data_IF_390587231112
#
_entry.id   IF_390587231112
#
_cell.length_a   1.000
_cell.length_b   1.000
_cell.length_c   1.000
_cell.angle_alpha   90.00
_cell.angle_beta   90.00
_cell.angle_gamma   90.00
#
_symmetry.space_group_name_H-M   'P 1'
#
loop_
_entity.id
_entity.type
_entity.pdbx_description
1 polymer ?
#
# COMPACT_ATOMS: atom_id res chain seq x y z
N UNK A 1 9.62 -27.41 -13.03
CA UNK A 1 9.66 -26.01 -13.77
C UNK A 1 11.07 -25.64 -13.56
N UNK A 2 11.90 -25.54 -14.55
CA UNK A 2 12.91 -24.78 -14.70
C UNK A 2 12.99 -23.20 -14.02
N UNK A 3 14.35 -22.80 -12.86
CA UNK A 3 14.38 -21.65 -12.77
C UNK A 3 13.01 -20.16 -13.46
N UNK A 4 14.12 -20.06 -14.69
CA UNK A 4 13.37 -19.51 -15.94
C UNK A 4 11.73 -19.71 -16.17
N UNK A 5 11.19 -21.05 -16.30
CA UNK A 5 10.04 -20.98 -16.33
C UNK A 5 9.08 -20.50 -15.25
N UNK A 6 9.26 -21.17 -14.08
CA UNK A 6 8.70 -20.32 -12.60
C UNK A 6 9.02 -19.26 -12.75
N UNK A 7 9.91 -18.46 -12.79
CA UNK A 7 10.15 -16.53 -12.74
C UNK A 7 9.30 -15.95 -14.14
N UNK A 8 9.25 -16.87 -15.07
CA UNK A 8 8.32 -16.07 -16.24
C UNK A 8 6.48 -16.79 -15.68
N UNK A 9 6.30 -17.84 -15.39
CA UNK A 9 5.05 -17.90 -14.66
C UNK A 9 4.39 -16.59 -13.48
N UNK A 10 5.34 -16.64 -12.17
CA UNK A 10 4.90 -15.52 -11.67
C UNK A 10 5.09 -13.84 -12.18
N UNK A 11 5.99 -13.94 -13.43
CA UNK A 11 6.02 -12.73 -14.30
C UNK A 11 4.22 -12.49 -14.72
N UNK A 12 3.73 -13.36 -15.49
CA UNK A 12 2.43 -13.53 -15.98
C UNK A 12 1.27 -13.63 -15.53
N UNK A 13 1.41 -14.13 -14.17
CA UNK A 13 0.01 -13.79 -13.05
C UNK A 13 0.22 -12.79 -12.78
N UNK A 14 1.39 -11.34 -12.15
CA UNK A 14 1.59 -10.75 -11.93
C UNK A 14 1.00 -9.29 -12.67
N UNK A 15 1.51 -9.85 -14.31
CA UNK A 15 1.15 -8.96 -15.25
C UNK A 15 -0.22 -8.62 -15.81
N UNK A 16 -0.76 -10.44 -15.18
CA UNK A 16 -2.35 -10.69 -15.67
C UNK A 16 -3.36 -9.88 -14.70
N UNK A 17 -2.51 -10.04 -13.19
CA UNK A 17 -3.49 -9.53 -12.41
C UNK A 17 -4.15 -7.82 -12.41
N UNK A 18 -3.04 -7.05 -13.12
CA UNK A 18 -3.10 -5.75 -13.30
C UNK A 18 -4.37 -5.60 -14.27
N UNK A 19 -4.38 -6.45 -15.45
CA UNK A 19 -5.70 -6.52 -16.21
C UNK A 19 -6.85 -7.02 -15.98
N UNK A 20 -6.87 -7.83 -14.79
CA UNK A 20 -8.46 -8.18 -14.05
C UNK A 20 -8.63 -6.97 -13.21
N UNK A 21 -7.35 -6.32 -12.62
CA UNK A 21 -7.78 -4.89 -12.20
C UNK A 21 -8.63 -3.22 -12.53
N UNK A 22 -8.48 -3.92 -13.86
CA UNK A 22 -8.67 -2.43 -15.04
C UNK A 22 -9.99 -3.53 -15.75
N UNK A 23 -10.26 -4.45 -15.69
CA UNK A 23 -11.55 -4.99 -17.08
C UNK A 23 -12.45 -4.29 -16.92
N UNK A 24 -13.10 -3.70 -16.07
CA UNK A 24 -14.34 -3.12 -15.83
C UNK A 24 -14.48 -1.72 -16.06
N UNK A 25 -13.15 -0.78 -16.32
CA UNK A 25 -13.04 0.72 -16.35
C UNK A 25 -12.91 0.50 -17.95
N UNK A 26 -13.66 2.02 -17.40
CA UNK A 26 -14.36 2.68 -18.78
C UNK A 26 -12.98 3.77 -19.84
N UNK A 27 -12.76 3.87 -20.28
CA UNK A 27 -11.14 5.04 -21.04
C UNK A 27 -11.10 5.80 -19.78
N UNK A 28 -12.17 6.78 -19.71
CA UNK A 28 -12.53 8.05 -18.88
C UNK A 28 -11.99 7.86 -17.43
N UNK A 29 -12.43 6.48 -17.04
CA UNK A 29 -11.97 6.06 -15.67
C UNK A 29 -10.46 6.56 -15.71
N UNK A 30 -10.00 5.25 -16.54
CA UNK A 30 -8.24 5.40 -16.52
C UNK A 30 -7.50 6.62 -16.92
N UNK A 31 -8.06 7.81 -16.95
CA UNK A 31 -7.28 8.82 -17.52
C UNK A 31 -7.34 10.48 -16.64
N UNK A 32 -7.57 10.21 -15.71
CA UNK A 32 -8.05 11.09 -14.56
C UNK A 32 -6.69 11.17 -13.47
N UNK A 33 -6.65 12.66 -13.23
CA UNK A 33 -5.94 12.69 -11.31
C UNK A 33 -6.78 13.26 -10.89
N UNK A 34 -7.18 12.62 -9.81
CA UNK A 34 -8.08 13.85 -8.87
C UNK A 34 -7.26 14.18 -7.84
N UNK A 35 -6.27 14.38 -7.79
CA UNK A 35 -4.98 14.70 -6.98
C UNK A 35 -3.76 14.77 -6.87
N UNK A 36 -2.71 15.48 -6.54
CA UNK A 36 -0.68 15.40 -6.97
C UNK A 36 -0.52 13.97 -6.82
N UNK A 37 -1.49 12.87 -5.80
CA UNK A 37 -0.20 11.74 -5.30
C UNK A 37 -0.85 10.74 -5.77
N UNK A 38 -2.69 10.96 -6.83
CA UNK A 38 -2.92 9.49 -7.53
C UNK A 38 -2.31 10.20 -8.73
N UNK A 39 -2.11 9.01 -9.59
CA UNK A 39 -1.51 8.99 -11.03
C UNK A 39 -3.39 8.00 -11.79
N UNK A 40 -3.00 8.44 -12.92
CA UNK A 40 -4.10 7.94 -13.79
C UNK A 40 -3.79 6.87 -13.94
N UNK A 41 -4.67 5.59 -13.54
CA UNK A 41 -4.70 4.39 -14.47
C UNK A 41 -4.18 3.50 -15.36
N UNK A 42 -4.19 4.69 -16.76
CA UNK A 42 -3.77 4.28 -17.66
C UNK A 42 -1.73 4.52 -17.72
N UNK A 43 -1.32 5.54 -16.56
CA UNK A 43 -0.26 5.28 -16.06
C UNK A 43 0.65 4.61 -15.71
N UNK A 44 -0.13 4.39 -14.79
CA UNK A 44 0.20 2.79 -13.72
C UNK A 44 0.75 1.75 -14.95
N UNK A 45 -0.37 1.21 -15.61
CA UNK A 45 -0.21 0.18 -16.35
C UNK A 45 1.19 0.24 -17.64
N UNK A 46 1.28 1.78 -17.67
CA UNK A 46 2.56 1.92 -18.63
C UNK A 46 3.69 2.07 -17.80
N UNK A 47 3.74 2.93 -16.86
CA UNK A 47 4.97 2.83 -15.69
C UNK A 47 5.47 1.68 -14.96
N UNK A 48 5.01 0.31 -14.74
CA UNK A 48 5.37 -0.66 -14.45
C UNK A 48 6.20 -1.30 -15.84
N UNK A 49 5.37 -1.30 -16.82
CA UNK A 49 6.00 -2.01 -18.41
C UNK A 49 7.33 -0.77 -18.42
N UNK A 50 7.50 -0.13 -18.09
CA UNK A 50 8.35 1.11 -17.85
C UNK A 50 9.70 0.52 -17.47
N UNK A 51 9.58 0.38 -16.47
CA UNK A 51 10.53 -0.20 -15.38
C UNK A 51 11.19 -1.28 -16.36
N UNK A 52 10.18 -2.36 -16.59
CA UNK A 52 10.97 -3.75 -17.28
C UNK A 52 11.98 -3.79 -18.66
N UNK A 53 10.94 -2.70 -19.29
CA UNK A 53 11.77 -1.53 -20.79
C UNK A 53 12.93 -1.43 -20.16
N UNK A 54 13.03 -0.92 -19.32
CA UNK A 54 14.34 0.59 -18.83
C UNK A 54 15.01 -0.42 -17.97
N UNK A 55 14.90 -1.34 -17.03
CA UNK A 55 16.09 -1.92 -16.23
C UNK A 55 16.66 -3.61 -16.59
N UNK A 56 15.33 -4.11 -17.57
CA UNK A 56 15.68 -5.33 -18.21
C UNK A 56 16.26 -5.32 -19.68
N UNK A 57 15.35 -4.79 -20.68
CA UNK A 57 15.21 -4.76 -22.02
C UNK A 57 16.24 -4.04 -22.72
N UNK A 58 16.46 -2.87 -22.35
CA UNK A 58 17.39 -2.34 -22.73
C UNK A 58 19.04 -2.15 -22.22
N UNK A 59 18.81 -3.00 -20.99
CA UNK A 59 20.42 -3.62 -20.84
C UNK A 59 21.12 -4.54 -20.97
N UNK A 60 19.49 -5.93 -21.51
CA UNK A 60 20.06 -7.46 -21.49
C UNK A 60 20.18 -7.96 -22.75
N UNK A 61 19.17 -7.08 -23.54
CA UNK A 61 18.78 -7.69 -25.22
C UNK A 61 19.79 -6.51 -26.10
N UNK A 62 20.78 -7.24 -26.47
CA UNK A 62 21.82 -6.14 -27.64
C UNK A 62 20.62 -6.03 -28.46
N UNK A 63 21.34 -4.64 -28.82
CA UNK A 63 20.52 -4.08 -29.65
C UNK A 63 19.25 -3.40 -29.61
N UNK A 64 18.89 -3.39 -28.32
CA UNK A 64 17.37 -2.97 -28.31
C UNK A 64 17.23 -1.86 -28.25
N UNK A 65 15.94 -1.50 -29.50
CA UNK A 65 15.14 -0.22 -29.58
C UNK A 65 14.05 -0.07 -29.22
N UNK A 66 13.70 0.77 -28.38
CA UNK A 66 12.54 1.02 -28.12
C UNK A 66 11.45 1.50 -28.89
N UNK A 67 9.79 0.99 -29.13
CA UNK A 67 9.16 1.07 -30.47
C UNK A 67 8.76 2.42 -29.88
N UNK A 68 8.47 3.44 -28.77
CA UNK A 68 8.34 5.00 -29.04
C UNK A 68 9.56 5.04 -27.86
N UNK A 69 10.35 6.47 -27.99
CA UNK A 69 11.38 6.51 -26.86
C UNK A 69 10.81 7.48 -26.15
N UNK A 70 9.74 8.55 -26.47
CA UNK A 70 9.18 9.55 -25.30
C UNK A 70 8.36 8.89 -24.46
N UNK A 71 8.21 7.35 -24.25
CA UNK A 71 7.58 6.73 -23.06
C UNK A 71 8.59 7.03 -22.27
N UNK A 72 9.83 6.65 -22.34
CA UNK A 72 10.92 6.83 -20.93
C UNK A 72 10.43 8.08 -20.59
N UNK A 73 10.28 8.89 -21.15
CA UNK A 73 9.81 10.43 -20.34
C UNK A 73 8.47 10.56 -19.57
N UNK A 74 7.34 9.92 -20.24
CA UNK A 74 6.52 10.10 -19.56
C UNK A 74 6.10 8.93 -18.44
N UNK A 75 6.93 8.11 -18.30
CA UNK A 75 6.33 6.88 -17.46
C UNK A 75 7.87 6.19 -16.78
N UNK A 76 9.12 7.54 -16.67
CA UNK A 76 9.69 7.44 -15.87
C UNK A 76 9.08 8.10 -13.99
N UNK A 77 9.01 7.52 -13.25
CA UNK A 77 8.05 8.20 -12.16
C UNK A 77 9.12 9.12 -11.13
N UNK A 78 10.42 8.50 -10.99
CA UNK A 78 11.08 9.60 -9.88
C UNK A 78 12.92 9.03 -10.00
N UNK A 79 12.94 8.28 -11.01
CA UNK A 79 14.61 7.79 -11.34
C UNK A 79 15.66 8.95 -11.32
N UNK A 80 16.02 9.80 -11.29
CA UNK A 80 17.24 10.88 -12.07
C UNK A 80 18.05 10.49 -12.70
N UNK A 81 18.79 9.48 -12.11
CA UNK A 81 19.92 8.44 -13.03
C UNK A 81 19.20 7.77 -14.20
N UNK A 82 17.89 7.44 -14.58
CA UNK A 82 17.28 7.46 -15.21
C UNK A 82 16.93 8.01 -16.79
N UNK A 83 17.13 9.43 -16.30
CA UNK A 83 16.46 10.80 -17.15
C UNK A 83 15.41 11.69 -16.74
N UNK A 84 15.52 12.65 -17.59
CA UNK A 84 14.22 13.50 -16.68
C UNK A 84 12.78 13.05 -17.14
N UNK A 85 12.10 13.44 -16.40
CA UNK A 85 10.47 13.11 -16.33
C UNK A 85 9.23 13.74 -16.43
N UNK A 86 8.18 13.58 -16.89
CA UNK A 86 7.02 14.11 -16.77
C UNK A 86 6.69 14.26 -15.85
N UNK A 87 6.68 15.83 -15.21
CA UNK A 87 5.86 16.55 -13.95
C UNK A 87 4.66 15.23 -13.23
N UNK A 88 4.71 14.46 -12.08
CA UNK A 88 4.03 13.75 -11.61
C UNK A 88 2.45 14.52 -11.42
N UNK A 89 2.07 15.97 -11.44
CA UNK A 89 1.23 16.52 -10.65
C UNK A 89 0.79 17.17 -12.20
N UNK A 90 1.35 16.52 -12.78
CA UNK A 90 0.46 17.38 -14.28
C UNK A 90 0.14 15.52 -14.93
N UNK A 91 0.44 14.43 -14.85
CA UNK A 91 0.32 13.02 -15.72
C UNK A 91 -1.36 13.19 -15.72
N UNK A 92 -2.28 13.47 -15.28
CA UNK A 92 -3.87 13.26 -16.07
C UNK A 92 -3.98 14.25 -16.96
N UNK A 93 -3.18 15.54 -17.64
CA UNK A 93 -3.43 15.89 -18.44
C UNK A 93 -3.13 15.32 -19.64
N UNK A 94 -2.41 14.38 -19.55
CA UNK A 94 -1.38 13.76 -20.28
C UNK A 94 -2.52 12.39 -21.87
N UNK A 95 -3.18 13.13 -22.31
CA UNK A 95 -4.60 12.47 -22.92
C UNK A 95 -3.86 11.32 -23.87
N UNK A 96 -2.46 11.17 -24.52
CA UNK A 96 -1.80 10.05 -25.17
C UNK A 96 -0.41 10.18 -24.35
N UNK A 97 -0.58 8.29 -24.24
CA UNK A 97 -1.06 7.83 -25.17
C UNK A 97 -2.38 7.53 -24.70
N UNK A 98 -3.16 6.48 -25.36
CA UNK A 98 -4.96 6.11 -25.24
C UNK A 98 -4.45 4.93 -23.98
N UNK A 99 -5.80 4.50 -23.57
CA UNK A 99 -5.81 3.33 -22.42
C UNK A 99 -5.91 2.14 -23.96
N UNK A 100 -5.75 1.97 -25.20
CA UNK A 100 -5.13 0.83 -25.40
C UNK A 100 -4.14 1.02 -26.33
N UNK A 101 -3.47 2.29 -26.37
CA UNK A 101 -2.23 2.65 -26.64
C UNK A 101 -1.25 1.56 -25.29
N UNK A 102 -1.32 2.09 -23.97
CA UNK A 102 -0.98 1.72 -23.27
C UNK A 102 -1.01 -0.20 -22.78
N UNK A 103 -1.90 -0.38 -23.12
CA UNK A 103 -2.41 -1.91 -23.40
C UNK A 103 -1.32 -2.41 -24.39
N UNK A 104 -1.04 -1.91 -25.27
CA UNK A 104 -0.60 -2.63 -26.48
C UNK A 104 1.26 -2.61 -26.13
N UNK A 105 1.84 -1.78 -25.32
CA UNK A 105 2.92 -1.67 -24.87
C UNK A 105 3.08 -2.32 -23.82
N UNK A 106 2.28 -2.64 -23.18
CA UNK A 106 2.08 -3.93 -21.87
C UNK A 106 2.75 -5.17 -22.95
N UNK A 107 1.37 -5.35 -23.70
CA UNK A 107 1.54 -6.71 -24.65
C UNK A 107 3.00 -6.72 -25.46
N UNK A 108 3.60 -5.58 -25.94
CA UNK A 108 4.84 -5.73 -26.72
C UNK A 108 5.93 -5.81 -25.89
N UNK A 109 6.19 -5.32 -24.48
CA UNK A 109 7.00 -5.51 -23.38
C UNK A 109 6.88 -7.16 -22.91
N UNK A 110 6.00 -7.48 -22.40
CA UNK A 110 5.57 -8.59 -21.96
C UNK A 110 6.53 -9.67 -23.31
N UNK A 111 6.18 -9.77 -24.27
CA UNK A 111 6.44 -10.80 -25.38
C UNK A 111 7.55 -10.87 -25.31
N UNK A 112 8.65 -9.74 -25.45
CA UNK A 112 9.95 -9.63 -24.94
C UNK A 112 10.89 -10.48 -23.93
N UNK A 113 9.94 -10.09 -22.69
CA UNK A 113 10.64 -10.45 -21.35
C UNK A 113 10.52 -12.03 -21.52
N UNK A 114 9.40 -12.44 -21.77
CA UNK A 114 9.26 -13.73 -22.39
C UNK A 114 9.89 -14.35 -22.86
N UNK A 115 9.94 -14.00 -24.57
CA UNK A 115 11.49 -14.02 -24.65
C UNK A 115 12.83 -14.15 -24.75
N UNK A 116 12.78 -13.19 -23.71
CA UNK A 116 14.32 -13.10 -23.21
C UNK A 116 14.51 -14.44 -21.86
N UNK A 117 13.26 -14.79 -21.00
CA UNK A 117 13.41 -15.48 -20.12
C UNK A 117 13.47 -16.89 -21.02
N UNK A 118 12.37 -17.01 -22.02
CA UNK A 118 12.77 -18.32 -22.53
C UNK A 118 14.30 -19.40 -23.46
N UNK A 119 15.09 -18.00 -23.30
CA UNK A 119 16.39 -17.93 -24.43
C UNK A 119 17.50 -17.49 -23.56
N UNK A 120 17.35 -17.08 -22.23
CA UNK A 120 18.36 -16.89 -21.46
C UNK A 120 19.16 -18.12 -20.99
N UNK A 121 20.62 -17.82 -21.10
CA UNK A 121 21.71 -18.94 -20.62
C UNK A 121 21.56 -18.56 -19.18
N UNK A 122 21.96 -19.71 -18.40
CA UNK A 122 22.09 -20.01 -16.93
C UNK A 122 22.78 -18.38 -16.04
N UNK A 123 24.12 -17.99 -16.83
CA UNK A 123 24.79 -16.85 -16.67
C UNK A 123 24.36 -15.61 -16.34
N UNK A 124 23.26 -15.44 -18.03
CA UNK A 124 22.19 -14.43 -17.75
C UNK A 124 21.04 -14.00 -16.75
N UNK A 125 20.59 -15.42 -16.33
CA UNK A 125 18.79 -15.73 -15.55
C UNK A 125 19.36 -14.83 -14.38
N UNK A 126 20.90 -15.57 -14.11
CA UNK A 126 21.70 -14.71 -12.71
C UNK A 126 21.57 -13.56 -12.69
N UNK A 127 21.80 -12.58 -13.93
CA UNK A 127 21.76 -11.27 -13.58
C UNK A 127 20.56 -10.25 -13.96
N UNK A 128 19.66 -11.65 -14.93
CA UNK A 128 18.24 -10.72 -14.78
C UNK A 128 17.12 -11.07 -13.82
N UNK A 129 17.38 -12.22 -13.32
CA UNK A 129 16.12 -12.80 -12.72
C UNK A 129 16.18 -12.36 -10.94
N UNK A 130 17.00 -10.95 -10.40
CA UNK A 130 16.74 -10.53 -9.45
C UNK A 130 16.23 -8.81 -9.82
N UNK A 131 16.15 -8.82 -10.81
CA UNK A 131 15.79 -7.49 -11.56
C UNK A 131 14.66 -7.37 -11.79
N UNK A 132 14.20 -9.06 -12.85
CA UNK A 132 12.51 -9.12 -12.72
C UNK A 132 11.56 -9.27 -11.67
N UNK A 133 12.44 -10.06 -10.45
CA UNK A 133 11.75 -10.02 -9.35
C UNK A 133 11.73 -8.65 -8.79
N UNK A 134 12.34 -8.06 -8.68
CA UNK A 134 12.07 -6.28 -7.96
C UNK A 134 10.90 -5.70 -9.40
N UNK A 135 10.87 -5.92 -10.52
CA UNK A 135 10.06 -5.27 -11.13
C UNK A 135 8.52 -6.16 -10.88
N UNK A 136 8.69 -7.27 -10.91
CA UNK A 136 7.15 -7.66 -10.18
C UNK A 136 6.66 -7.68 -8.69
N UNK A 137 7.12 -7.22 -8.03
CA UNK A 137 6.89 -6.80 -6.54
C UNK A 137 7.01 -5.28 -6.70
N UNK A 138 7.51 -4.57 -7.74
CA UNK A 138 7.03 -2.92 -7.86
C UNK A 138 5.64 -3.04 -8.63
N UNK A 139 5.62 -4.00 -9.55
CA UNK A 139 4.00 -3.80 -10.21
C UNK A 139 3.16 -4.32 -8.84
N UNK A 140 3.51 -4.84 -7.73
CA UNK A 140 2.25 -5.36 -7.24
C UNK A 140 2.06 -4.33 -6.15
N UNK A 141 3.39 -3.18 -5.68
CA UNK A 141 3.25 -1.84 -5.27
C UNK A 141 1.59 -1.37 -6.19
N UNK A 142 2.15 -1.09 -7.67
CA UNK A 142 1.34 0.12 -8.47
C UNK A 142 -0.38 -1.10 -8.66
N UNK A 143 -0.02 -2.46 -8.16
CA UNK A 143 -1.62 -2.91 -8.14
C UNK A 143 -2.32 -2.26 -7.10
N UNK A 144 -1.69 -2.73 -5.66
CA UNK A 144 -2.26 -1.57 -4.47
C UNK A 144 -2.54 0.06 -4.83
N UNK A 145 -1.66 0.65 -5.58
CA UNK A 145 -1.92 1.85 -5.89
C UNK A 145 -3.35 2.01 -7.07
N UNK A 146 -3.28 0.97 -7.50
CA UNK A 146 -4.50 1.38 -9.27
C UNK A 146 -5.32 1.08 -8.02
N UNK A 147 -6.04 -0.12 -7.00
CA UNK A 147 -6.73 0.22 -6.26
C UNK A 147 -7.17 1.13 -5.62
N UNK A 148 -5.83 2.33 -4.79
CA UNK A 148 -6.63 3.32 -4.23
C UNK A 148 -6.82 4.48 -4.76
N UNK A 149 -6.45 4.61 -6.02
CA UNK A 149 -6.30 5.44 -6.80
C UNK A 149 -7.78 5.53 -7.59
N UNK A 150 -8.29 4.70 -8.42
CA UNK A 150 -9.62 4.12 -8.63
C UNK A 150 -10.59 4.53 -7.57
N UNK A 151 -10.22 4.13 -6.42
CA UNK A 151 -11.38 4.44 -5.08
C UNK A 151 -11.28 6.01 -4.85
N UNK A 152 -10.10 7.07 -4.96
CA UNK A 152 -9.98 8.00 -5.04
C UNK A 152 -11.09 8.44 -6.48
N UNK A 153 -10.67 8.37 -7.39
CA UNK A 153 -11.06 9.07 -8.74
C UNK A 153 -12.77 9.01 -8.97
N UNK A 154 -13.17 7.48 -7.98
CA UNK A 154 -14.45 7.18 -8.33
C UNK A 154 -15.69 8.13 -6.95
N UNK A 155 -14.66 8.31 -6.09
CA UNK A 155 -15.46 9.40 -4.71
C UNK A 155 -15.81 10.90 -5.34
N UNK A 156 -14.73 11.24 -6.78
CA UNK A 156 -15.18 12.38 -7.00
C UNK A 156 -16.41 12.94 -7.60
N UNK A 157 -16.88 11.52 -8.51
CA UNK A 157 -18.01 11.32 -9.02
C UNK A 157 -19.55 11.72 -8.29
N UNK A 158 -20.01 12.40 -8.42
CA UNK A 158 -21.69 13.12 -7.08
C UNK A 158 -22.40 11.44 -7.79
N UNK A 159 -22.29 10.72 -9.04
CA UNK A 159 -22.96 9.51 -9.07
C UNK A 159 -22.63 8.31 -8.26
N UNK A 160 -21.41 8.54 -7.50
CA UNK A 160 -20.97 7.32 -6.67
C UNK A 160 -20.73 6.10 -7.89
N UNK A 161 -20.14 5.94 -8.87
CA UNK A 161 -19.54 4.76 -9.26
C UNK A 161 -19.04 3.44 -9.01
N UNK A 162 -19.67 2.44 -9.33
CA UNK A 162 -19.52 1.09 -8.37
C UNK A 162 -18.32 0.46 -9.19
N UNK A 163 -17.07 0.15 -8.87
CA UNK A 163 -16.15 -0.89 -9.22
C UNK A 163 -16.36 -2.05 -9.00
N UNK A 164 -16.47 -2.86 -8.40
CA UNK A 164 -16.52 -3.90 -8.16
C UNK A 164 -18.09 -4.12 -7.62
N UNK A 165 -19.29 -5.02 -8.36
CA UNK A 165 -20.40 -5.07 -7.26
C UNK A 165 -20.42 -5.88 -6.70
N UNK A 166 -20.79 -6.08 -5.55
CA UNK A 166 -20.89 -6.93 -4.53
C UNK A 166 -22.18 -6.73 -3.00
N UNK A 167 -22.70 -7.97 -2.95
CA UNK A 167 -23.81 -8.02 -1.92
C UNK A 167 -23.29 -7.42 -0.72
N UNK A 168 -23.64 -6.66 -0.10
CA UNK A 168 -23.45 -6.27 0.97
C UNK A 168 -23.72 -7.43 2.35
N UNK A 169 -22.98 -8.04 2.77
CA UNK A 169 -23.18 -9.13 3.59
C UNK A 169 -23.26 -8.29 5.09
N UNK A 170 -24.14 -9.50 5.83
CA UNK A 170 -24.57 -8.76 7.19
C UNK A 170 -23.17 -9.08 8.09
N UNK A 171 -22.80 -7.87 9.03
CA UNK A 171 -21.50 -8.09 9.73
C UNK A 171 -22.09 -8.62 11.15
N UNK A 172 -21.35 -9.32 11.64
CA UNK A 172 -21.31 -9.85 13.08
C UNK A 172 -20.57 -8.97 14.11
N UNK A 173 -20.70 -8.37 15.18
CA UNK A 173 -19.80 -7.82 16.07
C UNK A 173 -18.70 -8.36 16.05
N UNK A 174 -17.71 -7.94 15.79
CA UNK A 174 -16.25 -8.41 16.38
C UNK A 174 -16.28 -8.38 17.82
N UNK A 175 -15.28 -9.60 17.91
CA UNK A 175 -14.31 -10.01 19.61
C UNK A 175 -14.65 -8.93 20.12
N UNK A 176 -14.70 -8.51 21.54
CA UNK A 176 -14.40 -7.52 22.50
C UNK A 176 -12.87 -7.20 22.24
N UNK A 177 -12.36 -5.62 22.03
CA UNK A 177 -11.19 -5.13 21.76
C UNK A 177 -10.46 -5.38 23.32
N UNK A 178 -9.19 -6.61 23.31
CA UNK A 178 -8.70 -6.91 24.40
C UNK A 178 -7.24 -6.54 24.30
N UNK A 179 -6.17 -6.57 24.96
CA UNK A 179 -4.72 -6.52 25.14
C UNK A 179 -4.17 -7.69 24.89
N UNK A 180 -2.93 -7.78 24.37
CA UNK A 180 -2.29 -9.17 24.73
C UNK A 180 -0.63 -8.62 25.27
N UNK A 181 -0.29 -8.81 26.43
CA UNK A 181 1.14 -8.87 26.90
C UNK A 181 1.78 -8.96 26.61
N UNK A 182 3.10 -8.21 26.20
CA UNK A 182 4.47 -8.61 25.26
C UNK A 182 5.54 -8.26 26.39
N UNK A 183 6.30 -9.54 27.05
CA UNK A 183 7.66 -8.78 27.86
C UNK A 183 8.83 -8.20 27.37
N UNK A 184 9.46 -7.65 28.21
CA UNK A 184 10.79 -7.19 27.95
C UNK A 184 11.56 -7.75 26.77
N UNK A 185 12.50 -7.62 25.70
CA UNK A 185 13.15 -8.50 24.65
C UNK A 185 14.31 -7.75 23.76
N UNK A 186 15.13 -8.14 24.15
CA UNK A 186 15.83 -7.82 22.52
C UNK A 186 15.67 -8.37 21.41
N UNK A 187 14.49 -7.72 20.84
CA UNK A 187 14.10 -8.16 19.51
C UNK A 187 14.79 -8.33 18.07
N UNK A 188 14.89 -9.04 16.97
CA UNK A 188 15.95 -8.97 16.14
C UNK A 188 14.98 -8.53 14.92
N UNK A 189 14.75 -7.40 14.21
CA UNK A 189 14.51 -7.20 13.39
C UNK A 189 15.41 -7.14 11.97
N UNK A 190 14.01 -7.07 10.96
CA UNK A 190 14.37 -6.62 9.74
C UNK A 190 14.76 -8.12 8.50
N UNK A 191 15.01 -8.19 7.72
CA UNK A 191 14.88 -9.44 7.11
C UNK A 191 16.27 -9.97 7.04
N UNK A 192 16.20 -11.70 6.91
CA UNK A 192 17.75 -12.40 7.04
C UNK A 192 17.03 -13.34 5.98
N UNK A 193 16.70 -13.26 5.09
CA UNK A 193 16.67 -14.58 4.18
C UNK A 193 17.89 -14.26 2.87
N UNK A 194 17.20 -15.12 2.12
CA UNK A 194 17.72 -14.76 0.58
C UNK A 194 16.62 -14.69 -0.63
N UNK A 195 15.24 -14.93 -0.05
CA UNK A 195 13.83 -14.17 -0.61
C UNK A 195 13.70 -13.09 -0.44
N UNK A 196 13.25 -12.65 -1.78
CA UNK A 196 12.58 -11.47 -1.64
C UNK A 196 12.64 -10.28 -0.46
N UNK A 197 13.41 -8.98 -0.69
CA UNK A 197 12.99 -8.10 -0.04
C UNK A 197 13.07 -6.57 0.00
N UNK A 198 12.35 -5.60 0.45
CA UNK A 198 13.35 -3.96 -0.09
C UNK A 198 14.18 -3.86 0.01
N UNK A 199 15.21 -3.28 0.17
CA UNK A 199 16.34 -2.70 0.92
C UNK A 199 16.61 -1.82 1.51
N UNK A 200 15.12 -1.27 2.32
CA UNK A 200 14.58 -0.57 3.46
C UNK A 200 14.37 -1.68 4.65
N UNK A 201 14.27 -2.43 4.41
CA UNK A 201 13.64 -3.98 4.65
C UNK A 201 14.56 -4.45 5.68
N UNK A 202 16.35 -3.99 5.88
CA UNK A 202 17.02 -4.34 6.08
C UNK A 202 18.47 -3.51 6.84
N UNK A 203 19.46 -3.60 6.73
CA UNK A 203 19.45 -5.00 6.98
C UNK A 203 19.10 -5.19 8.37
N UNK A 204 19.19 -6.51 9.03
CA UNK A 204 18.83 -7.16 10.74
C UNK A 204 19.51 -6.70 10.82
N UNK A 205 19.07 -6.52 12.08
CA UNK A 205 19.90 -5.75 13.72
C UNK A 205 19.11 -6.13 14.71
N UNK A 206 19.68 -6.10 15.64
CA UNK A 206 18.76 -5.85 17.46
C UNK A 206 18.00 -4.74 17.80
N UNK A 207 16.89 -4.67 18.03
CA UNK A 207 16.29 -3.36 18.89
C UNK A 207 15.71 -4.10 20.63
N UNK A 208 16.35 -3.15 21.40
CA UNK A 208 15.30 -2.94 22.74
C UNK A 208 14.00 -3.15 22.41
N UNK A 209 12.99 -4.02 22.35
CA UNK A 209 11.54 -3.46 22.87
C UNK A 209 11.06 -3.69 24.04
N UNK A 210 10.97 -2.52 24.55
CA UNK A 210 10.00 -2.93 25.83
C UNK A 210 8.91 -3.54 25.80
N UNK A 211 8.47 -3.90 27.47
CA UNK A 211 6.86 -4.50 27.67
C UNK A 211 6.17 -3.48 27.06
N UNK A 212 5.60 -4.44 26.38
CA UNK A 212 3.75 -3.81 26.28
C UNK A 212 2.60 -4.64 25.89
N UNK A 213 2.17 -3.74 25.65
CA UNK A 213 0.43 -4.87 24.75
C UNK A 213 0.41 -4.43 24.02
N UNK A 214 -0.45 -5.38 23.30
CA UNK A 214 -0.67 -4.85 21.91
C UNK A 214 -2.47 -5.19 21.38
N UNK A 215 -3.15 -4.31 20.85
CA UNK A 215 -4.76 -4.66 20.74
C UNK A 215 -4.69 -5.96 19.81
N UNK A 216 -5.82 -6.54 20.61
CA UNK A 216 -6.38 -8.08 19.73
C UNK A 216 -6.73 -7.55 18.65
N UNK A 217 -7.44 -6.87 18.07
CA UNK A 217 -7.75 -6.71 16.71
C UNK A 217 -7.51 -5.10 16.34
N UNK A 218 -7.92 -4.56 15.03
CA UNK A 218 -8.44 -3.20 14.64
C UNK A 218 -9.13 -2.17 15.07
N UNK A 219 -8.76 -1.59 15.34
CA UNK A 219 -10.29 -0.02 15.37
C UNK A 219 -11.59 -0.01 14.62
N UNK A 220 -12.45 -0.50 14.95
CA UNK A 220 -13.54 -0.34 14.39
C UNK A 220 -14.02 0.81 13.77
N UNK A 221 -14.64 1.02 12.34
CA UNK A 221 -15.65 2.11 12.88
C UNK A 221 -16.62 2.66 13.53
N UNK A 222 -17.36 1.45 14.10
CA UNK A 222 -18.21 2.01 15.94
C UNK A 222 -17.29 2.76 16.60
N UNK A 223 -16.36 2.31 17.26
CA UNK A 223 -15.67 2.54 18.09
C UNK A 223 -14.67 4.02 17.33
N UNK A 224 -14.49 4.25 16.66
CA UNK A 224 -14.34 5.42 15.32
C UNK A 224 -15.59 6.73 15.84
N UNK A 225 -16.28 6.24 15.36
CA UNK A 225 -17.40 7.04 16.06
C UNK A 225 -17.88 7.56 17.40
N UNK A 226 -17.66 6.81 18.08
CA UNK A 226 -17.63 7.26 19.65
C UNK A 226 -16.29 8.60 19.55
N UNK A 227 -15.13 8.29 19.04
CA UNK A 227 -14.62 9.68 18.85
C UNK A 227 -14.85 10.90 18.48
N UNK A 228 -15.75 10.65 17.05
CA UNK A 228 -16.26 11.64 16.13
C UNK A 228 -17.73 12.40 17.29
N UNK A 229 -18.25 11.62 18.16
CA UNK A 229 -19.40 12.05 18.78
C UNK A 229 -19.03 12.65 20.11
N UNK A 230 -17.39 12.48 20.29
CA UNK A 230 -17.28 12.82 21.93
C UNK A 230 -16.55 14.18 21.20
N UNK A 231 -16.53 14.36 20.05
CA UNK A 231 -16.31 15.82 19.80
C UNK A 231 -14.50 15.63 19.46
N UNK A 232 -13.92 14.27 19.38
CA UNK A 232 -12.55 13.95 18.99
C UNK A 232 -12.09 15.01 17.43
N UNK A 233 -12.92 15.47 16.64
CA UNK A 233 -12.15 16.23 15.78
C UNK A 233 -12.54 18.32 15.75
N UNK A 234 -12.83 18.99 17.28
CA UNK A 234 -12.86 19.63 17.45
C UNK A 234 -12.05 19.74 19.02
N UNK A 235 -11.18 18.54 19.63
CA UNK A 235 -10.85 19.25 21.06
C UNK A 235 -8.88 18.55 20.74
N UNK A 236 -8.54 20.21 20.62
CA UNK A 236 -7.06 19.82 20.40
C UNK A 236 -6.00 19.17 21.28
N UNK A 237 -6.52 18.67 22.59
CA UNK A 237 -5.52 18.00 23.03
C UNK A 237 -5.28 16.20 23.04
N UNK A 238 -6.28 16.13 22.02
CA UNK A 238 -5.80 14.79 21.65
C UNK A 238 -4.88 14.91 19.96
N UNK A 239 -4.64 16.07 19.62
CA UNK A 239 -4.07 15.72 18.44
C UNK A 239 -2.30 16.29 18.88
N UNK A 240 -1.18 16.26 18.08
CA UNK A 240 -0.29 16.57 17.78
C UNK A 240 -0.50 18.05 16.98
N UNK A 241 0.34 18.92 17.61
CA UNK A 241 -0.04 20.30 16.78
C UNK A 241 0.09 20.32 15.53
N UNK A 242 0.66 19.97 14.36
CA UNK A 242 0.75 20.09 13.03
C UNK A 242 -0.42 18.87 12.74
N UNK A 243 -1.03 17.76 12.93
CA UNK A 243 -2.58 17.15 12.62
C UNK A 243 -3.44 18.06 13.50
N UNK A 244 -3.53 18.77 14.26
CA UNK A 244 -4.21 19.85 14.88
C UNK A 244 -4.62 21.26 13.78
N UNK A 245 -3.15 21.45 13.43
CA UNK A 245 -3.33 22.33 11.89
C UNK A 245 -3.90 21.94 10.90
N UNK A 246 -3.39 20.64 10.45
CA UNK A 246 -3.77 19.86 9.68
C UNK A 246 -5.30 19.66 9.56
N UNK A 247 -6.19 19.09 9.98
CA UNK A 247 -7.74 18.69 10.64
C UNK A 247 -8.13 20.33 10.32
N UNK A 248 -8.00 21.55 10.73
CA UNK A 248 -8.71 22.63 10.68
C UNK A 248 -8.32 23.36 9.21
N UNK A 249 -7.11 23.39 8.22
CA UNK A 249 -6.80 23.53 7.27
C UNK A 249 -7.72 22.59 6.67
N UNK A 250 -7.93 22.04 6.02
CA UNK A 250 -8.85 21.06 5.51
C UNK A 250 -10.15 20.63 5.79
N UNK A 251 -10.43 21.11 7.01
CA UNK A 251 -11.63 20.58 7.88
C UNK A 251 -12.42 19.40 8.07
N UNK A 252 -11.36 18.66 8.04
CA UNK A 252 -11.29 17.39 8.50
C UNK A 252 -13.22 16.56 9.77
N UNK A 253 -13.52 15.95 9.28
CA UNK A 253 -14.77 15.78 10.74
C UNK A 253 -15.00 14.24 10.64
N UNK A 254 -14.35 13.30 9.61
CA UNK A 254 -14.64 12.32 10.03
C UNK A 254 -13.26 11.54 8.87
N UNK A 255 -13.26 10.06 8.77
CA UNK A 255 -12.05 9.47 7.95
C UNK A 255 -12.26 9.79 6.42
N UNK A 256 -11.53 9.43 5.54
CA UNK A 256 -11.58 10.16 4.20
C UNK A 256 -12.86 9.09 3.32
N UNK A 257 -14.07 9.68 2.48
CA UNK A 257 -15.13 9.02 1.89
C UNK A 257 -16.19 9.00 2.81
N UNK A 258 -16.29 9.36 4.08
CA UNK A 258 -17.05 9.76 4.99
C UNK A 258 -18.28 10.49 4.49
N UNK A 259 -19.46 10.58 4.25
CA UNK A 259 -19.97 11.41 4.39
C UNK A 259 -21.64 11.31 4.92
N UNK A 260 -22.44 12.71 6.16
CA UNK A 260 -23.21 12.86 6.68
C UNK A 260 -24.31 13.51 5.84
N UNK A 261 -25.43 12.08 6.06
CA UNK A 261 -26.48 12.70 5.22
C UNK A 261 -27.69 11.94 5.89
N UNK A 262 -28.45 12.96 6.26
CA UNK A 262 -29.69 12.47 6.51
C UNK A 262 -29.64 11.78 8.60
N UNK A 263 -28.69 12.67 9.05
CA UNK A 263 -28.14 12.39 10.42
C UNK A 263 -27.66 11.19 10.12
N UNK A 264 -27.06 10.28 9.04
CA UNK A 264 -26.47 9.14 9.22
C UNK A 264 -25.40 9.26 8.57
N UNK A 265 -23.85 8.20 9.45
CA UNK A 265 -22.83 8.41 8.30
C UNK A 265 -23.14 7.41 7.44
N UNK A 266 -22.45 7.64 6.62
CA UNK A 266 -22.07 6.32 4.96
C UNK A 266 -20.62 7.09 4.19
N UNK A 267 -20.63 5.78 3.51
CA UNK A 267 -19.20 5.83 3.06
C UNK A 267 -19.02 5.09 2.29
N UNK A 268 -18.11 5.92 1.04
CA UNK A 268 -18.16 5.41 -0.47
C UNK A 268 -17.28 4.16 -0.67
N UNK A 269 -17.47 3.18 -0.80
CA UNK A 269 -16.94 1.93 -0.84
C UNK A 269 -16.48 1.63 -2.47
N UNK A 270 -15.41 0.17 -2.94
CA UNK A 270 -15.48 0.09 -4.27
C UNK A 270 -16.32 -0.50 -4.93
N UNK A 271 -17.45 -1.08 -3.78
CA UNK A 271 -18.87 -1.56 -4.25
C UNK A 271 -19.99 -1.07 -4.18
N UNK A 272 -19.81 0.39 -3.49
CA UNK A 272 -20.95 1.38 -3.81
C UNK A 272 -20.87 2.17 -2.60
N UNK A 273 -21.78 3.26 -2.72
CA UNK A 273 -22.32 4.46 -1.35
C UNK A 273 -23.36 3.83 -0.50
N UNK A 274 -22.65 3.50 0.93
CA UNK A 274 -23.32 2.60 1.82
C UNK A 274 -23.37 3.29 3.02
N UNK A 275 -24.44 2.83 4.26
CA UNK A 275 -24.23 3.47 5.70
C UNK A 275 -22.92 2.49 5.86
N UNK A 276 -22.37 3.34 6.95
CA UNK A 276 -21.53 2.75 7.96
C UNK A 276 -21.91 1.75 8.66
N UNK A 277 -20.64 1.07 8.26
CA UNK A 277 -21.12 -0.71 8.75
C UNK A 277 -19.40 -0.70 9.94
N UNK A 278 -20.31 -0.65 11.44
CA UNK A 278 -19.67 -0.47 12.82
C UNK A 278 -18.87 -1.12 13.18
N UNK A 279 -18.53 -2.85 12.71
CA UNK A 279 -18.10 -3.85 12.91
C UNK A 279 -16.63 -4.12 12.02
N UNK A 280 -17.07 -3.67 10.94
CA UNK A 280 -15.44 -3.34 9.77
C UNK A 280 -14.67 -2.37 10.34
N UNK A 281 -13.53 -2.78 9.93
CA UNK A 281 -11.96 -1.59 10.39
C UNK A 281 -11.99 -0.46 10.01
N UNK A 282 -11.90 0.88 10.71
CA UNK A 282 -11.90 2.17 10.25
C UNK A 282 -10.64 2.06 9.29
N UNK A 283 -10.86 2.79 8.71
CA UNK A 283 -9.67 2.83 7.22
C UNK A 283 -10.02 4.46 6.30
N UNK A 284 -8.77 4.81 5.83
CA UNK A 284 -8.63 5.94 5.22
C UNK A 284 -8.17 7.13 6.25
N UNK A 285 -7.62 7.00 6.87
CA UNK A 285 -7.25 7.68 8.22
C UNK A 285 -5.73 8.16 8.34
N UNK A 286 -5.47 9.57 8.27
CA UNK A 286 -4.01 9.85 8.48
C UNK A 286 -3.49 9.40 9.66
N UNK A 287 -2.07 9.56 10.09
CA UNK A 287 -1.48 9.27 10.83
C UNK A 287 -1.63 10.18 11.97
N UNK A 288 -2.02 11.55 11.99
CA UNK A 288 -3.09 12.32 12.78
C UNK A 288 -4.02 11.81 13.54
N UNK A 289 -4.73 11.41 12.66
CA UNK A 289 -6.49 11.15 12.86
C UNK A 289 -5.76 9.30 13.87
N UNK A 290 -5.16 8.80 13.48
CA UNK A 290 -4.86 7.67 14.01
C UNK A 290 -4.10 7.68 15.20
N UNK A 291 -3.07 8.59 15.73
CA UNK A 291 -2.27 9.12 16.87
C UNK A 291 -3.38 9.90 17.75
N UNK A 292 -4.56 11.04 17.06
CA UNK A 292 -5.91 11.50 18.38
C UNK A 292 -6.30 10.58 18.48
N UNK A 293 -6.91 9.39 17.58
CA UNK A 293 -7.87 8.39 18.63
C UNK A 293 -6.78 7.41 19.50
N UNK A 294 -5.72 7.23 19.15
CA UNK A 294 -5.39 6.29 20.44
C UNK A 294 -4.94 7.03 21.69
N UNK A 295 -4.44 8.64 21.71
CA UNK A 295 -4.46 9.31 22.82
C UNK A 295 -6.05 9.75 23.53
N UNK A 296 -6.78 9.23 22.94
CA UNK A 296 -8.53 9.87 23.58
C UNK A 296 -8.91 8.33 23.89
N UNK A 297 -8.16 7.42 23.27
CA UNK A 297 -8.71 5.89 23.85
C UNK A 297 -7.55 5.45 25.00
N UNK A 298 -6.72 6.97 25.77
CA UNK A 298 -5.86 6.14 26.73
C UNK A 298 -4.79 5.09 26.16
N UNK A 299 -4.57 5.35 25.15
CA UNK A 299 -3.69 4.18 24.30
C UNK A 299 -2.46 5.01 23.67
N UNK A 300 -1.53 4.13 22.36
CA UNK A 300 -0.83 4.41 22.13
C UNK A 300 -0.42 4.00 20.55
N UNK A 301 0.17 4.08 19.56
CA UNK A 301 0.46 3.32 17.91
C UNK A 301 1.53 2.74 18.76
N UNK A 302 1.25 1.41 18.32
CA UNK A 302 2.86 0.44 17.94
C UNK A 302 4.10 1.25 17.93
N UNK A 303 5.23 1.14 18.23
CA UNK A 303 6.00 0.93 16.91
C UNK A 303 6.57 0.15 16.43
N UNK A 304 7.43 -0.17 14.81
CA UNK A 304 7.48 -0.80 14.11
C UNK A 304 7.96 -1.84 14.46
N UNK A 305 8.65 -1.98 15.27
CA UNK A 305 9.51 -2.95 16.38
C UNK A 305 8.92 -3.68 17.03
N UNK A 306 7.99 -3.73 18.03
CA UNK A 306 6.95 -3.90 18.52
C UNK A 306 6.20 -4.40 17.66
N UNK A 307 5.33 -4.30 16.89
CA UNK A 307 4.67 -4.51 15.57
C UNK A 307 5.25 -5.99 14.92
N UNK A 308 6.54 -5.71 14.22
CA UNK A 308 7.48 -6.64 13.91
C UNK A 308 7.35 -7.70 14.81
N UNK A 309 8.36 -7.71 15.85
CA UNK A 309 8.62 -8.93 16.61
C UNK A 309 6.95 -9.77 17.15
N UNK A 310 5.91 -9.15 16.85
CA UNK A 310 4.74 -10.02 17.07
C UNK A 310 4.83 -10.71 15.66
N UNK A 311 4.29 -10.09 14.67
CA UNK A 311 4.35 -10.29 13.58
C UNK A 311 4.50 -11.60 12.52
N UNK A 312 5.60 -11.59 13.70
CA UNK A 312 7.17 -13.02 12.86
C UNK A 312 6.93 -14.22 13.71
N UNK A 313 5.56 -14.24 14.68
CA UNK A 313 5.30 -15.32 15.07
C UNK A 313 3.98 -15.79 14.68
N UNK A 314 3.38 -14.69 13.59
CA UNK A 314 2.08 -14.66 13.61
C UNK A 314 1.71 -15.19 11.77
N UNK A 315 0.73 -16.36 11.35
CA UNK A 315 0.57 -16.67 9.83
C UNK A 315 -0.09 -15.39 9.14
N UNK A 316 0.80 -15.26 8.25
CA UNK A 316 -0.08 -13.69 7.15
C UNK A 316 -1.14 -14.29 6.63
N UNK A 317 -2.30 -14.77 7.23
CA UNK A 317 -3.36 -14.48 6.98
C UNK A 317 -4.28 -13.18 7.05
N UNK A 318 -5.63 -13.10 6.48
CA UNK A 318 -6.55 -11.59 6.24
C UNK A 318 -7.53 -11.63 5.12
N UNK A 319 -7.71 -10.12 5.05
CA UNK A 319 -8.32 -9.48 3.52
C UNK A 319 -7.40 -9.05 2.90
N UNK A 320 -6.80 -9.64 1.79
CA UNK A 320 -5.98 -9.25 0.96
C UNK A 320 -6.97 -9.01 -0.57
N UNK A 321 -6.09 -8.80 -1.86
CA UNK A 321 -6.51 -8.01 -3.15
C UNK A 321 -7.07 -9.11 -4.01
N UNK A 322 -6.59 -10.49 -3.20
CA UNK A 322 -7.26 -11.89 -4.24
C UNK A 322 -8.60 -12.16 -3.86
N UNK A 323 -8.72 -11.53 -2.37
CA UNK A 323 -10.57 -11.48 -2.63
C UNK A 323 -11.78 -11.40 -2.91
N UNK A 324 -10.86 -9.69 -4.02
CA UNK A 324 -11.56 -9.09 -4.77
C UNK A 324 -12.81 -8.53 -4.00
N UNK A 325 -12.36 -8.58 -2.57
CA UNK A 325 -13.13 -7.48 -1.89
C UNK A 325 -13.15 -6.14 -2.01
N UNK A 326 -11.99 -5.68 -1.68
CA UNK A 326 -11.46 -4.27 -2.15
C UNK A 326 -12.04 -3.31 -0.79
N UNK A 327 -12.26 -4.08 0.63
CA UNK A 327 -12.92 -3.17 1.92
C UNK A 327 -12.35 -4.07 2.64
N UNK A 328 -12.21 -3.22 3.82
CA UNK A 328 -11.62 -4.52 5.06
C UNK A 328 -13.09 -5.05 5.57
N UNK A 329 -12.17 -5.99 6.13
CA UNK A 329 -13.61 -7.19 6.49
C UNK A 329 -13.53 -6.88 8.40
N UNK A 330 -14.77 -7.52 8.98
CA UNK A 330 -14.71 -7.64 10.18
C UNK A 330 -13.71 -8.52 11.07
N UNK A 331 -13.37 -8.27 12.38
CA UNK A 331 -12.67 -9.36 13.01
C UNK A 331 -13.51 -10.86 13.32
N UNK A 332 -13.03 -11.27 12.65
CA UNK A 332 -13.52 -12.67 13.46
C UNK A 332 -12.84 -13.22 14.29
N UNK A 333 -13.45 -14.26 15.01
CA UNK A 333 -12.95 -15.31 16.67
C UNK A 333 -11.68 -15.75 16.12
N UNK A 334 -10.67 -15.48 17.08
CA UNK A 334 -9.66 -15.84 16.59
C UNK A 334 -8.71 -16.69 17.79
N UNK A 335 -7.93 -17.33 18.49
CA UNK A 335 -7.30 -17.83 19.54
C UNK A 335 -6.00 -16.68 19.83
N UNK A 336 -5.49 -16.27 18.89
CA UNK A 336 -4.64 -14.80 19.34
C UNK A 336 -5.21 -13.36 18.57
N UNK A 337 -4.05 -12.98 18.22
CA UNK A 337 -4.05 -11.58 17.49
C UNK A 337 -4.75 -12.01 16.28
N UNK A 338 -5.80 -10.91 15.98
CA UNK A 338 -6.90 -11.11 14.65
C UNK A 338 -6.21 -9.63 13.94
N UNK A 339 -6.45 -9.74 12.10
CA UNK A 339 -5.95 -9.33 11.50
C UNK A 339 -4.68 -8.64 12.02
N UNK A 340 -4.05 -9.15 12.06
CA UNK A 340 -1.99 -8.72 11.92
C UNK A 340 -1.57 -8.54 10.87
N UNK A 341 -2.50 -9.35 9.98
CA UNK A 341 -2.35 -8.90 8.60
C UNK A 341 -3.69 -8.34 7.54
N UNK A 342 -3.46 -8.06 6.37
CA UNK A 342 -4.49 -7.72 5.21
C UNK A 342 -5.48 -6.51 6.45
N UNK A 343 -6.44 -6.24 5.65
CA UNK A 343 -7.75 -5.16 5.61
C UNK A 343 -7.09 -4.00 5.37
N UNK A 344 -6.08 -3.52 6.55
CA UNK A 344 -5.99 -1.92 6.37
C UNK A 344 -4.32 -2.18 6.76
N UNK A 345 -3.44 -1.24 6.14
CA UNK A 345 -2.03 -0.77 6.70
C UNK A 345 -2.17 -0.08 8.55
N UNK A 346 -1.45 -0.76 9.06
CA UNK A 346 -1.63 -0.48 10.50
C UNK A 346 -0.51 0.95 10.51
N UNK A 347 -0.80 2.32 10.98
CA UNK A 347 -0.20 3.39 10.99
C UNK A 347 0.74 2.67 12.41
N UNK A 348 2.09 2.95 12.63
CA UNK A 348 2.95 2.83 13.75
C UNK A 348 3.46 4.17 14.18
N UNK A 349 4.25 4.30 15.35
CA UNK A 349 4.89 5.51 15.61
C UNK A 349 6.01 6.09 15.23
N UNK A 350 6.81 4.55 14.37
CA UNK A 350 7.91 5.02 14.00
C UNK A 350 8.01 5.34 12.71
N UNK A 351 9.08 6.67 12.89
CA UNK A 351 9.49 6.90 11.69
C UNK A 351 10.07 6.59 10.29
N UNK A 352 10.08 6.40 9.12
CA UNK A 352 10.47 5.86 8.24
C UNK A 352 12.31 6.56 7.92
N UNK A 353 12.86 5.70 8.87
CA UNK A 353 14.33 5.73 8.92
C UNK A 353 15.46 4.73 8.89
N UNK A 354 16.08 5.01 8.06
CA UNK A 354 17.46 3.74 7.61
C UNK A 354 17.18 2.56 8.77
N UNK A 355 17.45 1.73 8.83
CA UNK A 355 18.08 0.88 9.67
C UNK A 355 19.51 0.98 9.94
N UNK A 356 19.79 0.52 11.19
CA UNK A 356 21.45 0.80 11.75
C UNK A 356 22.21 -0.15 10.24
N UNK A 357 23.03 0.74 9.66
CA UNK A 357 23.57 0.01 8.21
C UNK A 357 23.64 -0.12 7.28
N UNK A 358 22.22 0.09 7.23
CA UNK A 358 21.43 0.31 5.72
C UNK A 358 22.34 1.42 4.94
N UNK A 359 22.22 1.02 3.43
CA UNK A 359 23.29 1.48 2.64
C UNK A 359 22.37 0.88 1.42
N UNK A 360 22.27 2.44 0.52
CA UNK A 360 21.46 2.19 -0.28
C UNK A 360 22.23 1.36 -1.74
N UNK A 361 21.73 0.68 -2.62
CA UNK A 361 22.21 0.32 -4.29
C UNK A 361 23.11 1.25 -4.77
N UNK A 362 23.99 1.25 -5.34
CA UNK A 362 24.73 2.35 -6.88
C UNK A 362 23.44 2.15 -7.95
N UNK A 363 23.70 3.62 -8.25
CA UNK A 363 22.91 3.19 -9.82
C UNK A 363 21.14 3.59 -9.30
N UNK A 364 20.48 3.65 -10.59
CA UNK A 364 19.16 4.17 -10.55
C UNK A 364 18.81 3.39 -9.27
N UNK A 365 18.52 2.15 -9.63
CA UNK A 365 17.69 1.04 -8.24
C UNK A 365 18.05 1.41 -7.00
N UNK A 366 18.84 2.26 -6.56
CA UNK A 366 19.49 2.86 -4.99
C UNK A 366 18.56 3.68 -4.83
N UNK A 367 17.79 4.53 -6.27
CA UNK A 367 17.01 5.60 -5.55
C UNK A 367 15.56 5.21 -5.37
N UNK A 368 15.42 3.73 -5.50
CA UNK A 368 13.73 3.33 -4.74
C UNK A 368 13.60 4.12 -3.43
N UNK A 369 14.35 3.11 -2.51
CA UNK A 369 13.92 3.67 -0.95
C UNK A 369 14.50 4.99 -0.45
N UNK A 370 15.34 4.31 -0.32
CA UNK A 370 16.68 5.37 0.59
C UNK A 370 16.36 7.20 0.40
N UNK A 371 16.11 7.71 -0.58
CA UNK A 371 15.76 8.95 -0.66
C UNK A 371 14.91 9.66 -0.06
N UNK A 372 13.47 8.40 0.17
CA UNK A 372 12.10 8.89 1.20
C UNK A 372 12.43 8.68 2.27
N UNK A 373 13.28 8.40 2.90
CA UNK A 373 13.58 8.33 4.24
C UNK A 373 13.64 9.44 5.36
N UNK A 374 12.51 10.51 4.93
CA UNK A 374 12.44 11.71 5.37
C UNK A 374 10.95 12.24 5.80
N UNK A 375 10.54 12.63 6.77
CA UNK A 375 8.83 13.10 6.96
C UNK A 375 7.74 12.06 6.74
N UNK A 376 8.02 10.75 6.79
CA UNK A 376 7.46 9.88 6.75
C UNK A 376 7.17 8.84 7.94
N UNK A 377 6.05 8.18 7.96
CA UNK A 377 5.90 7.39 8.93
C UNK A 377 5.44 5.90 8.48
N UNK A 378 6.27 5.19 9.10
CA UNK A 378 5.88 3.47 8.68
C UNK A 378 4.68 2.83 9.36
N UNK A 379 4.30 2.16 8.32
CA UNK A 379 2.62 1.66 8.31
C UNK A 379 3.00 -0.20 8.15
N UNK A 380 2.27 -0.97 8.61
CA UNK A 380 2.64 -2.66 8.73
C UNK A 380 1.05 -3.25 8.27
N UNK A 381 1.37 -4.71 7.92
CA UNK A 381 0.23 -5.22 8.30
C UNK A 381 -0.24 -5.97 6.12
N UNK A 382 0.12 -4.87 5.49
CA UNK A 382 -0.69 -4.66 4.27
C UNK A 382 -2.27 -4.68 4.19
N UNK A 383 -2.83 -4.34 3.21
CA UNK A 383 -4.26 -4.17 3.02
C UNK A 383 -5.10 -5.06 2.79
N UNK A 384 -6.24 -4.76 2.49
CA UNK A 384 -7.41 -5.43 1.84
C UNK A 384 -6.89 -4.92 -0.26
N UNK A 385 -5.98 -4.08 -0.44
CA UNK A 385 -5.53 -3.92 -1.98
C UNK A 385 -4.46 -4.40 -1.99
N UNK A 386 -4.07 -5.12 -0.71
CA UNK A 386 -2.21 -5.58 -1.27
C UNK A 386 -2.03 -6.99 -1.34
N UNK A 387 -1.39 -7.49 -2.43
CA UNK A 387 -1.30 -9.22 -2.24
C UNK A 387 -0.88 -10.09 -1.10
N UNK A 388 -1.43 -11.19 -1.18
CA UNK A 388 -1.01 -11.90 -0.27
C UNK A 388 0.21 -12.31 -0.62
N UNK A 389 0.75 -12.52 -1.59
CA UNK A 389 2.25 -13.19 -2.03
C UNK A 389 3.23 -11.56 -1.85
N UNK A 390 2.88 -10.43 -1.79
CA UNK A 390 3.55 -9.46 -1.60
C UNK A 390 3.94 -9.15 0.12
N UNK A 391 3.44 -8.89 0.59
CA UNK A 391 3.42 -8.91 2.17
C UNK A 391 4.84 -9.50 2.97
N UNK A 392 5.46 -9.11 3.76
CA UNK A 392 5.92 -9.97 4.76
C UNK A 392 6.00 -9.29 6.03
N UNK A 393 6.36 -10.02 7.22
CA UNK A 393 6.59 -9.66 8.59
C UNK A 393 7.34 -8.95 8.22
N UNK A 394 8.12 -8.38 7.97
CA UNK A 394 9.24 -7.51 7.55
C UNK A 394 9.05 -5.97 6.57
N UNK A 395 8.12 -6.36 6.37
CA UNK A 395 7.45 -5.11 4.89
C UNK A 395 7.13 -3.94 5.57
N UNK A 396 7.94 -3.02 5.20
CA UNK A 396 7.22 -1.28 5.79
C UNK A 396 7.18 -0.46 4.66
N UNK A 397 5.87 -0.52 4.45
CA UNK A 397 5.34 0.46 4.03
C UNK A 397 5.40 2.33 4.67
N UNK A 398 5.13 3.57 4.01
CA UNK A 398 5.47 4.24 4.15
C UNK A 398 4.96 5.58 3.62
N UNK A 399 4.51 6.80 4.36
CA UNK A 399 3.65 7.62 4.02
C UNK A 399 4.16 9.14 4.77
N UNK A 400 3.86 10.20 4.39
CA UNK A 400 3.49 11.31 5.00
C UNK A 400 2.35 11.80 5.64
N UNK A 401 2.89 12.17 7.06
CA UNK A 401 1.37 11.59 8.03
C UNK A 401 0.45 12.17 7.77
N UNK A 402 -0.52 13.10 6.73
CA UNK A 402 -1.42 13.76 6.15
C UNK A 402 -2.24 13.01 5.60
N UNK A 403 -1.46 11.78 4.82
CA UNK A 403 -2.23 10.97 3.96
C UNK A 403 -3.20 10.15 3.84
N UNK A 404 -3.76 10.07 3.54
CA UNK A 404 -5.65 9.55 3.92
C UNK A 404 -6.22 8.30 2.87
N UNK A 405 -5.88 8.60 1.67
CA UNK A 405 -6.09 7.83 -0.06
C UNK A 405 -6.06 6.12 0.29
N UNK A 406 -5.02 5.84 0.84
CA UNK A 406 -4.56 4.41 1.31
C UNK A 406 -5.31 4.23 2.05
N UNK A 407 -5.42 2.27 2.20
CA UNK A 407 -6.46 1.97 2.76
C UNK A 407 -5.78 1.76 4.11
N UNK A 408 -5.41 2.70 5.36
CA UNK A 408 -4.65 2.87 6.51
C UNK A 408 -5.77 2.67 7.71
N UNK A 409 -5.56 2.04 8.83
CA UNK A 409 -6.30 2.30 10.00
C UNK A 409 -5.27 2.22 11.08
N UNK A 410 -6.17 1.44 12.13
CA UNK A 410 -5.47 1.55 13.65
C UNK A 410 -5.19 0.17 14.14
N UNK A 411 -4.17 -0.12 14.87
CA UNK A 411 -3.77 -0.89 15.62
C UNK A 411 -3.57 0.08 17.10
N UNK A 412 -4.14 -0.46 18.48
CA UNK A 412 -3.39 0.19 19.52
C UNK A 412 -2.21 -0.03 20.22
N UNK A 413 -1.73 0.25 20.70
CA UNK A 413 -1.03 -0.19 22.10
C UNK A 413 -0.72 0.53 23.12
N UNK A 414 -0.34 -0.07 23.95
CA UNK A 414 -0.21 0.12 25.60
C UNK A 414 1.13 0.31 26.21
N UNK A 415 2.00 1.10 27.03
CA UNK A 415 3.23 0.51 27.68
C UNK A 415 2.57 -0.12 29.28
N UNK A 416 3.25 -1.10 29.24
CA UNK A 416 3.15 -1.96 30.68
C UNK A 416 4.32 -1.74 31.82
N UNK A 417 4.17 -1.11 32.55
CA UNK A 417 4.18 -0.75 34.31
C UNK A 417 5.18 -1.42 34.57
#
# INVERSE_FOLDING_TARGET
MSGAESLCARFRDVRDFSKLLTRDLEAEDCVVQSMPDVSPTKWHLAHTTWFFETFVLKKFVTGYVPAIPEYAFLFNSYYNAAGTMHRRDLRGLISRPTVAESFRYREGVDRQIEDLLASASEELLDEVAPIITLGIHHEQQHQELLVTDIKHVFAQNPLHPIFRKRAQEKSEPPPPATFADFEETIATIGHDGRDFSYDNEGPRHRALVPKFSLGSRLVTCGEYLRFIEAGGYQRPEFWLSLGWMTVNEQRWEAPLYWEKRDGAWWHFTLSGFRPIDENEPVTHVSYFEADAFANFSGARLPTEFEWERVAQGETIEGTFVESERFHPAPARESAGLSQMFGDVWEWTRSSYSPYPGYRAAAGALGEYNGKFMCNQYVLRGGSCATSQLHIRATYRNFFQPEKRWQFTGIRLARDLE
#
